data_IF_193341720161
#
_entry.id   IF_193341720161
#
_cell.length_a   1.000
_cell.length_b   1.000
_cell.length_c   1.000
_cell.angle_alpha   90.00
_cell.angle_beta   90.00
_cell.angle_gamma   90.00
#
_symmetry.space_group_name_H-M   'P 1'
#
loop_
_entity.id
_entity.type
_entity.pdbx_description
1 polymer ?
#
# COMPACT_ATOMS: atom_id res chain seq x y z
N UNK A 1 16.69 11.15 4.59
CA UNK A 1 17.65 10.29 3.80
C UNK A 1 17.12 9.12 3.76
N UNK A 2 16.86 8.45 2.91
CA UNK A 2 16.48 6.75 2.66
C UNK A 2 17.70 6.04 3.10
N UNK A 3 17.87 4.87 3.74
CA UNK A 3 16.77 4.10 3.98
C UNK A 3 16.36 4.47 5.57
N UNK A 4 14.87 3.88 5.93
CA UNK A 4 14.40 4.81 7.29
C UNK A 4 13.81 3.95 7.59
N UNK A 5 13.23 4.08 8.78
CA UNK A 5 12.32 3.09 9.86
C UNK A 5 10.68 3.06 9.19
N UNK A 6 10.27 2.05 8.57
CA UNK A 6 9.09 1.22 8.19
C UNK A 6 8.22 0.59 9.52
N UNK A 7 6.95 0.55 9.22
CA UNK A 7 5.93 0.23 10.29
C UNK A 7 5.21 -0.35 9.20
N UNK A 8 4.34 -1.58 9.73
CA UNK A 8 3.29 -2.50 9.31
C UNK A 8 1.90 -2.49 10.16
N UNK A 9 0.94 -2.47 10.06
CA UNK A 9 -0.48 -2.95 10.28
C UNK A 9 -1.17 -3.79 9.37
N UNK A 10 -0.58 -5.03 9.60
CA UNK A 10 -1.28 -6.19 9.11
C UNK A 10 -3.23 -6.72 9.26
N UNK A 11 -3.33 -5.84 10.56
CA UNK A 11 -4.90 -6.28 10.58
C UNK A 11 -5.44 -5.01 9.58
N UNK A 12 -4.63 -3.83 9.48
CA UNK A 12 -5.99 -3.15 8.40
C UNK A 12 -5.11 -3.09 6.93
N UNK A 13 -3.95 -3.52 6.89
CA UNK A 13 -3.11 -3.92 5.54
C UNK A 13 -2.17 -2.69 5.33
N UNK A 14 -2.02 -1.89 6.29
CA UNK A 14 -0.82 -0.66 6.14
C UNK A 14 0.68 -0.63 6.31
N UNK A 15 1.33 0.25 5.36
CA UNK A 15 2.76 0.24 5.38
C UNK A 15 3.21 1.53 5.73
N UNK A 16 4.15 2.34 6.46
CA UNK A 16 4.53 3.80 6.56
C UNK A 16 6.08 3.75 6.90
N UNK A 17 6.05 4.95 6.35
CA UNK A 17 7.40 5.44 6.82
C UNK A 17 7.25 6.24 7.98
N UNK A 18 8.60 6.62 9.14
CA UNK A 18 8.66 7.29 10.26
C UNK A 18 9.81 8.33 10.10
N UNK A 19 9.55 9.32 8.67
CA UNK A 19 10.60 10.39 8.92
C UNK A 19 10.33 11.10 9.47
N UNK A 20 10.91 12.66 9.99
CA UNK A 20 10.61 13.75 10.56
C UNK A 20 9.64 14.58 10.08
N UNK A 21 10.27 14.52 8.62
CA UNK A 21 9.20 15.60 7.65
C UNK A 21 8.25 15.23 6.61
N UNK A 22 8.64 14.13 5.52
CA UNK A 22 7.46 13.74 4.71
C UNK A 22 7.53 11.89 4.94
N UNK A 23 6.45 11.65 5.11
CA UNK A 23 6.25 10.10 5.44
C UNK A 23 5.59 9.71 3.80
N UNK A 24 5.42 8.19 3.72
CA UNK A 24 4.38 7.60 2.86
C UNK A 24 3.78 6.75 3.50
N UNK A 25 2.66 6.77 3.64
CA UNK A 25 1.45 5.82 3.19
C UNK A 25 1.13 5.00 2.44
N UNK A 26 1.30 3.26 2.53
CA UNK A 26 0.88 2.22 1.82
C UNK A 26 -0.26 1.66 2.05
N UNK A 27 -1.69 1.43 1.90
CA UNK A 27 -2.65 0.93 2.12
C UNK A 27 -2.95 -0.55 1.02
N UNK A 28 -2.50 -1.62 1.22
CA UNK A 28 -3.05 -2.40 0.58
C UNK A 28 -4.38 -3.27 1.12
N UNK A 29 -5.69 -3.27 0.16
CA UNK A 29 -6.50 -4.24 0.18
C UNK A 29 -7.12 -4.80 -0.65
N UNK A 30 -7.52 -5.81 -0.65
CA UNK A 30 -8.09 -7.01 -1.43
C UNK A 30 -8.77 -8.17 -0.61
N UNK A 31 -9.50 -9.07 -1.33
CA UNK A 31 -9.76 -10.31 -0.91
C UNK A 31 -9.12 -11.18 0.23
N UNK A 32 -9.42 -11.12 1.55
CA UNK A 32 -8.67 -11.25 2.94
C UNK A 32 -8.37 -13.14 2.63
N UNK A 33 -7.54 -13.50 2.94
CA UNK A 33 -6.16 -13.04 3.65
C UNK A 33 -5.50 -12.41 3.25
N UNK A 34 -4.29 -11.14 2.79
CA UNK A 34 -3.57 -10.85 2.37
C UNK A 34 -2.63 -9.97 3.70
N UNK A 35 -1.47 -11.14 4.03
CA UNK A 35 -0.42 -10.95 5.20
C UNK A 35 0.19 -10.02 4.74
N UNK A 36 0.68 -9.01 5.30
CA UNK A 36 1.93 -8.41 5.02
C UNK A 36 3.53 -8.91 5.62
N UNK A 37 4.40 -8.87 5.06
CA UNK A 37 5.30 -10.28 5.62
C UNK A 37 6.94 -9.15 5.52
N UNK A 38 7.44 -9.11 6.77
CA UNK A 38 8.60 -7.89 6.26
C UNK A 38 9.94 -9.19 6.10
N UNK A 39 10.92 -8.45 4.96
CA UNK A 39 11.84 -9.29 4.57
C UNK A 39 12.78 -7.76 4.49
N UNK A 40 13.94 -8.78 4.26
CA UNK A 40 15.24 -8.22 4.14
C UNK A 40 15.47 -7.49 2.77
N UNK A 41 15.55 -6.52 2.62
CA UNK A 41 15.94 -5.90 1.23
C UNK A 41 17.13 -5.00 1.38
N UNK A 42 17.91 -4.77 0.36
CA UNK A 42 18.85 -4.69 -0.46
C UNK A 42 18.55 -3.28 -1.58
N UNK A 43 19.44 -2.13 -1.05
CA UNK A 43 19.73 -0.72 -2.07
C UNK A 43 20.77 -0.58 -2.47
N UNK A 44 21.18 -0.05 -3.55
CA UNK A 44 22.53 0.03 -4.02
C UNK A 44 22.71 1.87 -4.65
N UNK A 45 23.04 2.64 -4.63
CA UNK A 45 23.36 3.66 -5.65
C UNK A 45 24.32 3.88 -6.61
N UNK A 46 25.52 2.88 -5.98
CA UNK A 46 26.82 2.92 -6.89
C UNK A 46 27.24 1.51 -6.74
N UNK A 47 28.03 0.78 -7.52
CA UNK A 47 28.08 -0.22 -8.23
C UNK A 47 29.40 -0.70 -6.59
N UNK A 48 28.97 -1.83 -6.11
CA UNK A 48 30.16 -2.06 -5.22
C UNK A 48 29.48 -1.94 -3.43
N UNK A 49 28.56 -0.53 -3.49
CA UNK A 49 27.99 -0.76 -2.25
C UNK A 49 26.54 -1.00 -2.01
N UNK A 50 25.85 -1.31 -1.14
CA UNK A 50 24.72 -2.18 -0.13
C UNK A 50 24.15 -1.46 0.84
N UNK A 51 23.09 -0.88 1.21
CA UNK A 51 22.81 -0.38 2.47
C UNK A 51 21.03 -1.34 2.53
N UNK A 52 21.37 -1.93 3.88
CA UNK A 52 20.12 -2.32 3.88
C UNK A 52 18.75 -1.81 4.12
N UNK A 53 17.73 -2.23 3.65
CA UNK A 53 16.30 -1.52 3.50
C UNK A 53 15.47 -2.65 3.84
N UNK A 54 14.12 -1.94 4.94
CA UNK A 54 13.09 -3.02 5.24
C UNK A 54 12.48 -3.16 3.28
N UNK A 55 12.16 -4.26 3.39
CA UNK A 55 10.96 -4.83 2.37
C UNK A 55 10.04 -5.38 2.62
N UNK A 56 8.82 -5.16 2.12
CA UNK A 56 7.61 -5.60 2.73
C UNK A 56 6.39 -6.49 1.52
N UNK A 57 5.75 -7.60 1.56
CA UNK A 57 5.42 -8.49 0.70
C UNK A 57 3.96 -8.62 1.29
N UNK A 58 2.77 -8.08 0.40
CA UNK A 58 1.50 -8.44 0.43
C UNK A 58 1.57 -9.60 -0.35
N UNK A 59 0.82 -10.90 0.56
CA UNK A 59 0.67 -11.87 0.04
C UNK A 59 -0.30 -12.63 -0.21
N UNK A 60 -0.78 -13.51 -0.84
CA UNK A 60 -2.09 -13.76 -1.56
C UNK A 60 -1.67 -16.01 -1.52
N UNK A 61 -1.99 -16.40 -0.70
CA UNK A 61 -1.93 -17.64 -1.26
C UNK A 61 -3.21 -18.86 -2.24
N UNK A 62 -4.40 -17.99 -2.41
CA UNK A 62 -4.99 -18.32 -2.98
C UNK A 62 -4.87 -18.86 -5.11
N UNK A 63 -5.85 -19.14 -5.41
CA UNK A 63 -6.01 -19.05 -6.64
C UNK A 63 -6.62 -17.94 -7.37
N UNK A 64 -5.84 -17.76 -8.48
CA UNK A 64 -6.16 -16.64 -9.63
C UNK A 64 -8.02 -16.69 -10.20
N UNK A 65 -7.84 -16.00 -10.40
CA UNK A 65 -7.59 -14.13 -10.53
C UNK A 65 -8.03 -13.81 -9.42
N UNK A 66 -7.19 -12.45 -9.20
CA UNK A 66 -6.92 -12.00 -7.63
C UNK A 66 -6.93 -10.38 -8.12
N UNK A 67 -7.50 -9.57 -7.40
CA UNK A 67 -7.69 -8.53 -7.46
C UNK A 67 -6.99 -7.54 -6.21
N UNK A 68 -6.18 -6.90 -5.90
CA UNK A 68 -6.01 -5.50 -4.56
C UNK A 68 -5.83 -4.42 -5.34
N UNK A 69 -5.82 -3.58 -4.61
CA UNK A 69 -5.73 -2.09 -4.32
C UNK A 69 -4.66 -1.61 -3.59
N UNK A 70 -3.88 -1.17 -4.18
CA UNK A 70 -3.06 0.10 -3.49
C UNK A 70 -3.37 1.06 -3.18
N UNK A 71 -3.53 1.33 -2.08
CA UNK A 71 -3.45 3.53 -2.32
C UNK A 71 -1.95 4.18 -1.41
N UNK A 72 -1.28 4.70 -2.20
CA UNK A 72 -0.52 5.82 -1.34
C UNK A 72 -0.66 6.79 -1.47
N UNK A 73 -0.10 7.16 -0.14
CA UNK A 73 -0.62 8.32 0.44
C UNK A 73 0.36 9.15 0.91
N UNK A 74 1.42 10.09 0.27
CA UNK A 74 2.37 10.88 1.00
C UNK A 74 2.25 11.72 2.06
N UNK A 75 2.40 11.83 3.19
CA UNK A 75 2.15 12.56 4.38
C UNK A 75 2.98 13.34 4.86
N UNK A 76 2.61 14.39 5.50
CA UNK A 76 3.72 15.52 6.33
C UNK A 76 3.89 14.71 7.89
N UNK A 77 4.92 14.81 8.48
CA UNK A 77 4.72 15.12 9.78
C UNK A 77 4.54 13.43 10.30
N UNK A 78 4.82 13.10 11.57
CA UNK A 78 4.39 11.60 12.57
C UNK A 78 3.01 11.24 12.38
N UNK A 79 1.97 11.60 12.54
CA UNK A 79 0.76 11.03 12.25
C UNK A 79 0.31 10.61 10.99
N UNK A 80 0.01 9.62 10.60
CA UNK A 80 -0.25 9.27 9.64
C UNK A 80 -1.81 9.49 9.07
N UNK A 81 -2.34 9.45 7.50
CA UNK A 81 -3.90 10.14 7.39
C UNK A 81 -4.68 8.99 7.55
N UNK A 82 -5.74 9.33 7.83
CA UNK A 82 -6.92 7.69 8.00
C UNK A 82 -6.75 7.85 6.20
N UNK A 83 -7.11 6.17 6.16
CA UNK A 83 -7.17 6.19 4.44
C UNK A 83 -7.90 4.88 4.57
N UNK A 84 -8.96 4.50 3.65
CA UNK A 84 -10.03 3.29 3.38
C UNK A 84 -9.92 3.52 2.32
N UNK A 85 -10.59 1.85 1.19
CA UNK A 85 -11.40 1.70 -0.05
C UNK A 85 -12.86 1.39 0.78
N UNK A 86 -13.61 2.62 -0.16
CA UNK A 86 -15.33 2.58 0.60
C UNK A 86 -15.04 1.54 -0.45
N UNK A 87 -14.89 1.01 -1.95
CA UNK A 87 -15.42 0.56 -2.56
C UNK A 87 -14.69 -1.11 -2.23
N UNK A 88 -16.00 -2.63 -2.14
CA UNK A 88 -15.41 -3.36 -1.48
C UNK A 88 -14.76 -4.08 -2.52
N UNK A 89 -14.03 -4.80 -2.19
CA UNK A 89 -12.86 -5.56 -2.23
C UNK A 89 -13.72 -6.82 -3.32
N UNK A 90 -14.51 -7.41 -2.48
CA UNK A 90 -15.56 -8.88 -3.14
C UNK A 90 -16.43 -8.20 -4.64
N UNK A 91 -16.18 -7.01 -4.94
CA UNK A 91 -17.20 -6.37 -6.32
C UNK A 91 -15.84 -5.90 -7.38
N UNK A 92 -14.90 -6.25 -6.89
CA UNK A 92 -13.57 -5.94 -7.75
C UNK A 92 -13.27 -7.74 -8.76
N UNK A 93 -12.94 -7.43 -9.93
CA UNK A 93 -12.83 -8.71 -10.71
C UNK A 93 -11.89 -8.26 -11.60
N UNK A 94 -10.99 -9.42 -11.81
CA UNK A 94 -9.81 -9.15 -12.70
C UNK A 94 -10.68 -8.83 -14.30
N UNK A 95 -10.03 -7.66 -14.72
CA UNK A 95 -10.21 -7.36 -16.19
C UNK A 95 -11.91 -6.67 -16.44
N UNK A 96 -12.32 -5.87 -15.34
CA UNK A 96 -13.61 -5.60 -14.98
C UNK A 96 -12.96 -3.90 -16.16
N UNK A 97 -14.32 -3.64 -17.05
CA UNK A 97 -14.35 -2.99 -17.75
C UNK A 97 -15.90 -2.00 -17.46
N UNK A 98 -16.33 -0.94 -16.66
CA UNK A 98 -15.88 -0.13 -16.87
C UNK A 98 -15.64 -0.36 -14.90
N UNK A 99 -14.25 0.11 -14.52
CA UNK A 99 -14.06 0.06 -12.82
C UNK A 99 -13.96 1.41 -12.66
N UNK A 100 -14.41 1.45 -10.92
CA UNK A 100 -15.00 2.57 -10.27
C UNK A 100 -14.10 2.33 -8.92
N UNK A 101 -13.41 3.36 -8.52
CA UNK A 101 -13.03 2.54 -7.55
C UNK A 101 -13.52 4.08 -6.31
N UNK A 102 -13.79 4.05 -5.10
CA UNK A 102 -13.83 5.01 -4.53
C UNK A 102 -12.96 4.75 -3.27
N UNK A 103 -12.30 5.84 -3.23
CA UNK A 103 -11.67 6.00 -1.67
C UNK A 103 -11.66 7.19 -1.00
N UNK A 104 -11.61 6.91 0.65
CA UNK A 104 -11.23 8.23 1.60
C UNK A 104 -10.08 8.26 1.98
N UNK A 105 -8.94 9.54 1.89
CA UNK A 105 -8.19 9.78 2.17
C UNK A 105 -8.27 11.45 3.41
N UNK A 106 -8.30 11.05 4.40
CA UNK A 106 -7.89 12.11 5.68
C UNK A 106 -9.74 13.01 5.35
N UNK A 107 -10.67 11.82 5.38
CA UNK A 107 -11.82 12.51 5.22
C UNK A 107 -12.78 13.41 4.09
N UNK A 108 -12.00 13.29 2.59
CA UNK A 108 -11.77 13.68 1.42
C UNK A 108 -12.03 11.90 1.04
N UNK A 109 -13.22 12.43 0.16
CA UNK A 109 -13.58 11.06 -0.43
C UNK A 109 -13.35 11.88 -2.18
N UNK A 110 -12.58 10.43 -2.31
CA UNK A 110 -12.04 10.27 -4.10
C UNK A 110 -12.51 9.41 -5.29
N UNK A 111 -13.05 9.63 -6.14
CA UNK A 111 -13.88 8.65 -7.01
C UNK A 111 -12.60 8.61 -8.17
N UNK A 112 -11.96 7.13 -8.24
CA UNK A 112 -11.70 7.21 -9.49
C UNK A 112 -12.13 6.39 -10.65
N UNK A 113 -12.15 6.67 -12.09
CA UNK A 113 -12.70 5.72 -12.58
C UNK A 113 -11.83 5.86 -14.32
N UNK A 114 -11.91 4.36 -14.26
CA UNK A 114 -11.32 3.73 -15.69
C UNK A 114 -12.18 3.48 -16.76
N UNK A 115 -12.44 3.64 -17.94
CA UNK A 115 -13.29 3.45 -19.06
C UNK A 115 -12.12 3.75 -20.38
N UNK A 116 -11.93 2.11 -20.53
CA UNK A 116 -11.03 1.80 -21.88
C UNK A 116 -12.33 1.91 -23.34
#
# INVERSE_FOLDING_TARGET
MAPGTVKTNEQVGRIWTEFDDVNLLVQVVGKKPIPLVEEEGWHAWSYGERERRTSVSAVYKGGGPFVFVSVLVPFKGPKSPEVELLTAPEQLIAGMNPVELVVEVAKQQWILKRTV
#
